data_IF_961813986119
#
_entry.id   IF_961813986119
#
_cell.length_a   1.000
_cell.length_b   1.000
_cell.length_c   1.000
_cell.angle_alpha   90.00
_cell.angle_beta   90.00
_cell.angle_gamma   90.00
#
_symmetry.space_group_name_H-M   'P 1'
#
loop_
_entity.id
_entity.type
_entity.pdbx_description
1 polymer ?
#
# COMPACT_ATOMS: atom_id res chain seq x y z
N UNK A 1 3.53 -6.60 -1.33
CA UNK A 1 3.73 -8.42 -1.92
C UNK A 1 2.25 -8.34 -2.28
N UNK A 2 1.81 -8.83 -3.63
CA UNK A 2 1.04 -8.68 -4.39
C UNK A 2 0.21 -10.35 -3.93
N UNK A 3 -1.53 -10.77 -4.07
CA UNK A 3 -1.87 -11.30 -3.62
C UNK A 3 -2.36 -12.07 -2.58
N UNK A 4 -1.32 -11.29 -1.59
CA UNK A 4 -1.15 -11.38 -0.34
C UNK A 4 -2.46 -10.48 0.51
N UNK A 5 -3.65 -10.18 0.23
CA UNK A 5 -4.70 -9.40 0.89
C UNK A 5 -5.26 -9.78 2.19
N UNK A 6 -5.43 -10.55 2.05
CA UNK A 6 -6.49 -11.43 3.35
C UNK A 6 -5.69 -11.61 4.62
N UNK A 7 -4.10 -11.82 4.42
CA UNK A 7 -3.13 -12.02 5.28
C UNK A 7 -3.18 -10.34 5.86
N UNK A 8 -2.10 -9.60 4.54
CA UNK A 8 -2.10 -8.47 5.31
C UNK A 8 -3.27 -7.86 6.03
N UNK A 9 -4.54 -7.95 5.08
CA UNK A 9 -5.46 -7.23 6.02
C UNK A 9 -5.51 -7.62 8.05
N UNK A 10 -5.44 -8.51 7.89
CA UNK A 10 -5.77 -9.32 8.95
C UNK A 10 -4.06 -8.95 10.44
N UNK A 11 -3.33 -8.83 9.57
CA UNK A 11 -1.84 -8.97 10.26
C UNK A 11 -1.60 -6.90 10.45
N UNK A 12 -1.45 -6.70 9.19
CA UNK A 12 -0.95 -5.06 9.10
C UNK A 12 -2.08 -3.62 9.40
N UNK A 13 -3.41 -4.51 8.95
CA UNK A 13 -4.17 -3.04 9.10
C UNK A 13 -4.83 -2.63 10.35
N UNK A 14 -4.63 -2.02 10.55
CA UNK A 14 -4.82 -1.57 12.49
C UNK A 14 -5.88 -0.52 12.67
N UNK A 15 -5.89 0.21 11.35
CA UNK A 15 -7.68 1.04 11.36
C UNK A 15 -8.06 1.97 10.05
N UNK A 16 -8.96 2.02 9.74
CA UNK A 16 -9.43 2.45 8.21
C UNK A 16 -10.22 3.77 8.49
N UNK A 17 -10.00 4.70 7.70
CA UNK A 17 -11.14 5.59 7.83
C UNK A 17 -11.65 6.66 6.71
N UNK A 18 -12.48 6.73 5.80
CA UNK A 18 -12.67 7.39 4.96
C UNK A 18 -12.32 8.60 5.17
N UNK A 19 -11.70 9.14 4.07
CA UNK A 19 -11.36 10.82 4.20
C UNK A 19 -12.02 11.32 3.48
N UNK A 20 -12.26 11.43 2.15
CA UNK A 20 -13.12 12.20 1.13
C UNK A 20 -13.54 11.02 -0.11
N UNK A 21 -14.86 11.76 -0.70
CA UNK A 21 -15.23 11.14 -1.74
C UNK A 21 -16.09 9.96 -1.31
N UNK A 22 -16.69 9.64 -0.35
CA UNK A 22 -17.54 8.13 0.10
C UNK A 22 -18.27 7.82 -1.14
N UNK A 23 -18.94 8.82 -1.86
CA UNK A 23 -19.54 8.13 -2.88
C UNK A 23 -19.17 7.17 -4.01
N UNK A 24 -17.62 7.38 -4.22
CA UNK A 24 -16.89 6.78 -4.87
C UNK A 24 -16.49 4.99 -4.01
N UNK A 25 -17.14 4.83 -3.40
CA UNK A 25 -16.90 3.45 -2.55
C UNK A 25 -15.66 3.24 -2.28
N UNK A 26 -15.36 1.46 -2.55
CA UNK A 26 -13.85 1.05 -2.88
C UNK A 26 -12.90 2.18 -2.82
N UNK A 27 -13.13 2.68 -4.11
CA UNK A 27 -12.10 3.78 -4.41
C UNK A 27 -12.06 5.23 -3.49
N UNK A 28 -12.36 5.59 -2.83
CA UNK A 28 -12.19 6.97 -1.75
C UNK A 28 -11.34 7.05 -1.28
N UNK A 29 -10.88 8.32 -0.97
CA UNK A 29 -9.80 8.35 -0.24
C UNK A 29 -9.69 8.01 1.24
N UNK A 30 -8.41 6.90 1.53
CA UNK A 30 -8.22 5.82 2.83
C UNK A 30 -7.32 6.92 3.42
N UNK A 31 -7.45 6.83 4.64
CA UNK A 31 -6.71 6.96 5.89
C UNK A 31 -6.30 5.67 6.43
N UNK A 32 -5.40 4.99 6.58
CA UNK A 32 -4.82 3.67 6.94
C UNK A 32 -4.10 3.71 7.94
N UNK A 33 -4.29 3.54 9.18
CA UNK A 33 -3.00 2.83 10.34
C UNK A 33 -2.27 1.39 9.90
N UNK A 34 -1.36 1.73 9.53
CA UNK A 34 -0.29 0.22 9.27
C UNK A 34 1.05 -0.23 10.75
N UNK A 35 0.67 -1.23 11.13
CA UNK A 35 1.71 -2.09 11.78
C UNK A 35 2.51 -2.45 11.25
N UNK A 36 4.46 -3.25 10.80
CA UNK A 36 4.65 -4.00 10.36
C UNK A 36 4.35 -4.27 8.95
N UNK A 37 4.37 -3.57 7.90
CA UNK A 37 3.75 -3.16 6.72
C UNK A 37 5.40 -3.79 5.60
N UNK A 38 5.18 -4.58 5.22
CA UNK A 38 5.93 -5.60 4.19
C UNK A 38 6.44 -4.77 2.98
N UNK A 39 7.25 -3.81 2.86
CA UNK A 39 7.59 -2.96 1.30
C UNK A 39 9.23 -3.44 1.13
N UNK A 40 9.26 -3.53 -0.10
CA UNK A 40 10.74 -3.15 -0.89
C UNK A 40 10.98 -1.74 -1.35
N UNK A 41 11.96 -1.19 -1.34
CA UNK A 41 12.33 0.28 -2.15
C UNK A 41 12.66 -0.50 -3.72
N UNK A 42 11.56 0.41 -4.52
CA UNK A 42 11.58 -0.56 -5.70
C UNK A 42 12.48 1.21 -6.74
N UNK A 43 12.14 2.33 -6.33
CA UNK A 43 12.53 3.67 -6.94
C UNK A 43 13.11 4.02 -5.85
N UNK A 44 14.17 4.98 -5.66
CA UNK A 44 15.12 5.67 -4.79
C UNK A 44 14.91 7.28 -5.06
N UNK A 45 15.12 8.34 -4.41
CA UNK A 45 16.12 9.30 -4.57
C UNK A 45 16.81 9.59 -5.64
N UNK A 46 17.68 8.74 -6.11
CA UNK A 46 18.73 8.98 -6.73
C UNK A 46 19.04 8.82 -8.40
N UNK A 47 17.87 8.10 -8.35
CA UNK A 47 17.18 7.90 -9.78
C UNK A 47 17.97 6.30 -10.04
N UNK A 48 17.79 5.63 -8.94
CA UNK A 48 17.70 3.88 -9.22
C UNK A 48 16.17 3.20 -9.09
N UNK A 49 16.48 2.46 -9.91
CA UNK A 49 14.74 1.47 -10.42
C UNK A 49 15.44 0.06 -10.13
N UNK A 50 14.67 -0.49 -9.54
CA UNK A 50 15.10 -2.06 -9.18
C UNK A 50 14.75 -2.51 -10.54
N UNK A 51 14.09 -2.17 -11.34
CA UNK A 51 13.24 -2.99 -13.06
C UNK A 51 13.82 -2.88 -13.84
N UNK A 52 14.71 -1.64 -13.71
CA UNK A 52 14.96 -0.75 -15.26
C UNK A 52 15.85 -2.11 -15.96
N UNK A 53 16.49 -3.08 -15.30
CA UNK A 53 17.36 -3.88 -16.26
C UNK A 53 16.70 -5.46 -16.14
N UNK A 54 15.97 -5.36 -15.82
CA UNK A 54 14.87 -7.10 -15.54
C UNK A 54 13.58 -6.68 -16.91
N UNK A 55 12.78 -5.65 -17.10
CA UNK A 55 12.09 -5.49 -17.85
C UNK A 55 12.07 -4.38 -18.87
#
# INVERSE_FOLDING_TARGET
>A
VGGSAARSGKECIKAIKTLEYPELGMEAILMITVKDFPAFIIVDDKGNDFFEKLL
#
